data_IF_301316589208
#
_entry.id   IF_301316589208
#
_cell.length_a   1.000
_cell.length_b   1.000
_cell.length_c   1.000
_cell.angle_alpha   90.00
_cell.angle_beta   90.00
_cell.angle_gamma   90.00
#
_symmetry.space_group_name_H-M   'P 1'
#
loop_
_entity.id
_entity.type
_entity.pdbx_description
1 polymer ?
#
# COMPACT_ATOMS: atom_id res chain seq x y z
N UNK A 1 27.68 -3.05 -2.86
CA UNK A 1 26.79 -4.59 -1.46
C UNK A 1 28.28 -4.63 -0.59
N UNK A 2 28.26 -4.79 0.70
CA UNK A 2 29.81 -5.13 1.32
C UNK A 2 29.36 -6.62 1.30
N UNK A 3 30.44 -7.53 1.07
CA UNK A 3 30.69 -8.80 1.18
C UNK A 3 31.15 -9.08 2.52
N UNK A 4 31.38 -8.38 3.28
CA UNK A 4 32.53 -8.47 4.64
C UNK A 4 31.65 -9.50 5.80
N UNK A 5 32.27 -10.40 6.55
CA UNK A 5 31.65 -11.20 7.35
C UNK A 5 31.26 -10.37 8.74
N UNK A 6 31.01 -8.96 8.54
CA UNK A 6 30.70 -8.14 9.74
C UNK A 6 29.64 -6.84 9.26
N UNK A 7 29.03 -7.21 7.87
CA UNK A 7 28.80 -6.47 7.24
C UNK A 7 27.22 -6.42 7.20
N UNK A 8 26.21 -7.61 8.00
CA UNK A 8 25.18 -7.66 8.28
C UNK A 8 23.99 -6.17 8.58
N UNK A 9 24.40 -5.51 9.53
CA UNK A 9 23.85 -4.58 10.04
C UNK A 9 23.41 -3.59 8.60
N UNK A 10 24.49 -3.16 7.89
CA UNK A 10 24.61 -2.07 6.63
C UNK A 10 23.66 -2.86 5.84
N UNK A 11 23.71 -4.28 5.75
CA UNK A 11 23.26 -5.10 5.01
C UNK A 11 21.25 -4.86 4.92
N UNK A 12 21.15 -4.93 5.92
CA UNK A 12 19.92 -4.79 6.49
C UNK A 12 19.17 -3.57 6.52
N UNK A 13 20.00 -2.30 6.40
CA UNK A 13 19.29 -0.78 6.93
C UNK A 13 19.10 -0.68 5.07
N UNK A 14 20.10 -1.30 4.24
CA UNK A 14 20.23 -0.93 2.54
C UNK A 14 18.43 -1.93 2.13
N UNK A 15 18.50 -3.37 2.63
CA UNK A 15 17.05 -3.84 2.23
C UNK A 15 15.97 -2.72 2.94
N UNK A 16 16.11 -2.86 4.31
CA UNK A 16 15.08 -1.38 4.82
C UNK A 16 14.66 -0.59 4.04
N UNK A 17 15.88 0.31 3.23
CA UNK A 17 15.33 1.58 2.38
C UNK A 17 14.77 0.71 0.68
N UNK A 18 15.87 0.02 0.36
CA UNK A 18 15.27 -0.37 -1.27
C UNK A 18 13.71 -1.32 -1.35
N UNK A 19 13.38 -1.55 0.50
CA UNK A 19 11.83 -1.98 0.48
C UNK A 19 10.72 -0.70 0.01
N UNK A 20 10.59 0.67 0.32
CA UNK A 20 10.37 1.60 1.13
C UNK A 20 9.95 2.11 -0.51
N UNK A 21 10.68 1.61 -1.83
CA UNK A 21 10.51 1.89 -3.28
C UNK A 21 9.41 1.24 -3.95
N UNK A 22 9.22 -0.38 -3.18
CA UNK A 22 7.82 -1.02 -3.67
C UNK A 22 7.14 -0.69 -3.09
N UNK A 23 6.00 -0.56 -4.07
CA UNK A 23 4.71 0.00 -3.83
C UNK A 23 3.82 -0.49 -3.70
N UNK A 24 3.62 -1.67 -3.43
CA UNK A 24 2.96 -2.97 -2.66
C UNK A 24 3.42 -2.59 -1.10
N UNK A 25 4.55 -2.45 -0.79
CA UNK A 25 5.27 -2.43 0.48
C UNK A 25 4.63 -1.17 1.25
N UNK A 26 5.17 -0.17 0.68
CA UNK A 26 4.30 1.15 1.61
C UNK A 26 2.62 1.45 1.29
N UNK A 27 2.07 0.70 0.09
CA UNK A 27 0.45 0.79 0.44
C UNK A 27 -0.30 0.57 1.84
N UNK A 28 0.86 -0.95 2.09
CA UNK A 28 0.30 -1.94 3.08
C UNK A 28 0.72 -1.24 4.48
N UNK A 29 1.71 -0.95 4.41
CA UNK A 29 2.90 -0.30 5.75
C UNK A 29 2.02 0.74 6.13
N UNK A 30 1.72 1.86 4.96
CA UNK A 30 0.87 3.11 5.58
C UNK A 30 -0.60 2.75 5.41
N UNK A 31 -1.22 1.96 5.07
CA UNK A 31 -2.64 1.36 5.15
C UNK A 31 -3.40 2.13 4.46
N UNK A 32 -2.81 3.15 3.12
CA UNK A 32 -3.29 3.83 2.15
C UNK A 32 -4.42 3.50 1.71
N UNK A 33 -4.56 2.12 1.05
CA UNK A 33 -5.92 1.40 0.65
C UNK A 33 -7.05 1.69 1.87
N UNK A 34 -6.96 1.15 3.32
CA UNK A 34 -8.41 1.55 3.96
C UNK A 34 -8.43 3.10 4.00
N UNK A 35 -7.12 4.34 3.99
CA UNK A 35 -7.72 5.68 4.04
C UNK A 35 -7.98 6.07 2.86
N UNK A 36 -8.21 5.44 1.90
CA UNK A 36 -8.82 6.01 0.71
C UNK A 36 -10.17 5.32 0.53
N UNK A 37 -10.23 4.25 0.77
CA UNK A 37 -11.64 3.27 0.85
C UNK A 37 -12.84 4.59 1.13
N UNK A 38 -13.74 3.84 0.01
CA UNK A 38 -14.82 4.93 1.04
C UNK A 38 -16.09 3.35 1.60
N UNK A 39 -14.96 2.40 1.43
CA UNK A 39 -15.81 0.97 2.29
C UNK A 39 -15.21 0.62 3.72
N UNK A 40 -13.97 1.30 3.68
CA UNK A 40 -13.11 1.30 4.89
C UNK A 40 -12.65 -0.26 4.93
N UNK A 41 -12.24 -1.00 3.32
CA UNK A 41 -11.53 -2.58 3.90
C UNK A 41 -12.96 -3.36 4.26
N UNK A 42 -14.37 -3.22 4.18
CA UNK A 42 -15.41 -3.82 4.50
C UNK A 42 -15.49 -4.49 3.24
N UNK A 43 -16.03 -6.08 2.69
CA UNK A 43 -16.48 -6.38 1.80
C UNK A 43 -17.45 -5.82 0.70
N UNK A 44 -18.66 -5.37 1.79
CA UNK A 44 -19.83 -4.52 1.21
C UNK A 44 -20.28 -3.67 1.92
N UNK A 45 -21.01 -2.70 1.29
CA UNK A 45 -21.69 -1.49 2.32
C UNK A 45 -23.16 -1.53 1.62
N UNK A 46 -23.99 -0.36 1.98
CA UNK A 46 -25.24 0.07 2.18
C UNK A 46 -25.09 1.63 1.54
N UNK A 47 -25.89 1.76 0.85
CA UNK A 47 -25.90 3.27 0.22
C UNK A 47 -27.76 3.48 -0.44
N UNK A 48 -27.95 5.02 -0.74
CA UNK A 48 -28.82 5.33 -0.61
C UNK A 48 -28.72 6.16 -2.25
N UNK A 49 -29.69 5.82 -3.02
CA UNK A 49 -29.42 6.07 -4.41
C UNK A 49 -29.64 7.78 -4.37
N UNK A 50 -29.11 8.32 -5.38
CA UNK A 50 -29.33 10.14 -5.40
C UNK A 50 -29.68 10.47 -6.82
N UNK A 51 -29.41 9.86 -7.43
CA UNK A 51 -29.32 10.06 -9.09
C UNK A 51 -28.71 8.69 -10.24
N UNK A 52 -30.26 8.86 -11.15
CA UNK A 52 -29.39 8.17 -12.58
C UNK A 52 -28.95 8.68 -13.47
N UNK A 53 -27.48 8.12 -13.64
CA UNK A 53 -26.66 8.40 -14.64
C UNK A 53 -26.37 7.27 -16.14
N UNK A 54 -26.99 8.10 -16.91
CA UNK A 54 -26.21 7.23 -18.43
C UNK A 54 -24.52 7.52 -18.42
N UNK A 55 -23.97 6.48 -18.64
CA UNK A 55 -22.51 6.22 -18.38
C UNK A 55 -22.35 6.19 -20.10
N UNK A 56 -22.01 6.50 -21.10
CA UNK A 56 -21.01 6.19 -22.69
C UNK A 56 -20.21 5.28 -22.22
N UNK A 57 -19.93 4.37 -22.85
CA UNK A 57 -18.79 3.50 -23.49
C UNK A 57 -17.49 3.88 -23.81
#
# INVERSE_FOLDING_TARGET
MGKGLFAGRKLIEQKKKFRWSDKRYVRRVLRLNVKSDPLEGAPMARGIVLEKLGVEA
#
